data_IF_823256996358
#
_entry.id   IF_823256996358
#
_cell.length_a   1.000
_cell.length_b   1.000
_cell.length_c   1.000
_cell.angle_alpha   90.00
_cell.angle_beta   90.00
_cell.angle_gamma   90.00
#
_symmetry.space_group_name_H-M   'P 1'
#
loop_
_entity.id
_entity.type
_entity.pdbx_description
1 polymer ?
#
# COMPACT_ATOMS: atom_id res chain seq x y z
N UNK A 1 -19.29 26.29 14.62
CA UNK A 1 -18.78 25.58 13.91
C UNK A 1 -17.50 24.28 14.87
N UNK A 2 -17.43 23.50 14.19
CA UNK A 2 -16.60 22.68 14.53
C UNK A 2 -15.13 22.10 14.13
N UNK A 3 -13.89 23.60 14.44
CA UNK A 3 -12.84 23.29 13.41
C UNK A 3 -12.25 22.08 13.33
N UNK A 4 -12.63 21.26 13.69
CA UNK A 4 -11.94 19.85 13.47
C UNK A 4 -12.50 18.99 12.91
N UNK A 5 -13.68 19.06 12.40
CA UNK A 5 -14.51 17.96 11.27
C UNK A 5 -14.55 18.88 9.91
N UNK A 6 -14.69 18.06 8.90
CA UNK A 6 -14.44 18.17 7.76
C UNK A 6 -16.02 17.39 6.70
N UNK A 7 -16.29 17.69 6.01
CA UNK A 7 -17.69 17.09 5.65
C UNK A 7 -17.06 16.88 4.20
N UNK A 8 -16.70 15.24 4.15
CA UNK A 8 -16.87 14.51 2.58
C UNK A 8 -18.23 14.43 1.61
N UNK A 9 -18.31 15.37 0.82
CA UNK A 9 -19.94 15.23 0.21
C UNK A 9 -19.24 14.40 -0.98
N UNK A 10 -19.68 13.22 -1.65
CA UNK A 10 -19.39 12.86 -2.64
C UNK A 10 -20.42 12.91 -3.91
N UNK A 11 -19.82 13.17 -5.05
CA UNK A 11 -20.30 13.16 -6.16
C UNK A 11 -21.59 12.31 -6.42
N UNK A 12 -22.81 12.16 -7.57
CA UNK A 12 -23.77 11.41 -7.36
C UNK A 12 -24.07 10.62 -8.07
N UNK A 13 -23.03 9.78 -8.82
CA UNK A 13 -22.39 8.51 -9.05
C UNK A 13 -22.15 7.63 -8.17
N UNK A 14 -21.29 8.33 -7.12
CA UNK A 14 -20.89 7.55 -5.94
C UNK A 14 -21.53 7.50 -5.08
N UNK A 15 -22.88 7.89 -4.43
CA UNK A 15 -23.83 7.91 -3.37
C UNK A 15 -24.42 6.47 -3.50
N UNK A 16 -23.59 5.68 -3.56
CA UNK A 16 -24.20 4.14 -3.69
C UNK A 16 -24.89 3.81 -2.05
N UNK A 17 -25.91 2.80 -2.64
CA UNK A 17 -26.57 2.20 -1.10
C UNK A 17 -24.84 1.52 -0.67
N UNK A 18 -23.65 0.71 -1.19
CA UNK A 18 -22.89 0.00 -0.62
C UNK A 18 -21.63 1.15 -0.33
N UNK A 19 -21.54 2.44 -0.71
CA UNK A 19 -20.58 3.31 0.06
C UNK A 19 -21.88 3.61 1.44
N UNK A 20 -22.86 3.91 1.60
CA UNK A 20 -23.58 4.49 2.84
C UNK A 20 -23.79 3.45 3.56
N UNK A 21 -23.63 1.78 3.22
CA UNK A 21 -23.74 0.69 4.17
C UNK A 21 -22.40 0.93 5.15
N UNK A 22 -21.01 0.86 4.38
CA UNK A 22 -20.35 1.40 4.61
C UNK A 22 -19.69 2.19 5.52
N UNK A 23 -20.19 3.27 5.57
CA UNK A 23 -20.18 4.70 6.64
C UNK A 23 -20.84 4.25 7.73
N UNK A 24 -21.90 3.65 7.59
CA UNK A 24 -23.04 3.38 8.26
C UNK A 24 -22.24 2.44 9.70
N UNK A 25 -21.79 1.04 9.17
CA UNK A 25 -21.00 0.22 9.89
C UNK A 25 -19.65 1.14 10.58
N UNK A 26 -19.04 1.66 9.59
CA UNK A 26 -17.82 2.65 10.79
C UNK A 26 -18.56 3.47 11.84
N UNK A 27 -19.67 4.08 11.58
CA UNK A 27 -20.36 5.00 12.66
C UNK A 27 -20.92 3.83 13.68
N UNK A 28 -21.37 2.89 13.40
CA UNK A 28 -21.65 1.76 14.13
C UNK A 28 -21.01 1.33 15.34
N UNK A 29 -19.41 0.78 14.66
CA UNK A 29 -18.57 0.05 15.17
C UNK A 29 -17.45 1.47 16.56
N UNK A 30 -17.95 2.80 15.76
CA UNK A 30 -17.77 3.89 16.89
C UNK A 30 -18.66 3.90 18.24
N UNK A 31 -20.15 3.89 17.95
CA UNK A 31 -20.83 3.93 18.77
C UNK A 31 -20.77 2.42 19.47
N UNK A 32 -20.31 1.65 19.48
CA UNK A 32 -20.40 0.08 20.33
C UNK A 32 -18.78 0.49 20.90
N UNK A 33 -18.29 1.19 20.60
CA UNK A 33 -17.28 0.97 20.98
C UNK A 33 -16.07 0.25 20.49
N UNK A 34 -16.16 -0.44 19.41
CA UNK A 34 -15.14 -1.24 19.00
C UNK A 34 -13.98 -0.57 18.28
N UNK A 35 -13.97 0.38 18.30
CA UNK A 35 -12.61 1.30 17.70
C UNK A 35 -12.17 1.76 19.06
N UNK A 36 -10.87 1.80 19.70
CA UNK A 36 -9.95 2.14 20.76
C UNK A 36 -9.70 3.56 19.92
N UNK A 37 -9.45 4.64 20.77
CA UNK A 37 -8.44 5.95 20.56
C UNK A 37 -7.27 6.11 19.67
N UNK A 38 -6.44 4.85 20.52
CA UNK A 38 -5.10 4.27 19.23
C UNK A 38 -5.33 3.62 17.95
N UNK A 39 -6.36 3.31 17.81
CA UNK A 39 -7.16 2.66 16.65
C UNK A 39 -7.23 4.22 15.76
N UNK A 40 -8.07 5.04 15.75
CA UNK A 40 -8.60 6.40 15.49
C UNK A 40 -7.68 7.40 15.26
N UNK A 41 -6.34 7.04 16.20
CA UNK A 41 -5.37 7.87 15.88
C UNK A 41 -4.38 7.31 14.72
N UNK A 42 -5.04 6.45 13.98
CA UNK A 42 -3.96 5.79 12.82
C UNK A 42 -5.32 5.81 11.53
N UNK A 43 -6.30 5.66 11.87
CA UNK A 43 -8.08 6.02 10.75
C UNK A 43 -8.65 6.35 10.99
N UNK A 44 -8.54 7.02 9.70
CA UNK A 44 -9.86 8.57 9.63
C UNK A 44 -11.09 7.91 9.64
N UNK A 45 -11.57 7.35 10.60
CA UNK A 45 -12.98 6.66 10.33
C UNK A 45 -14.15 8.01 10.35
N UNK A 46 -15.13 7.67 9.63
CA UNK A 46 -16.71 8.64 9.24
C UNK A 46 -17.01 8.39 10.41
N UNK A 47 -17.49 9.92 11.19
CA UNK A 47 -18.25 9.69 12.38
C UNK A 47 -19.49 9.87 12.09
N UNK A 48 -19.86 10.26 11.39
CA UNK A 48 -21.60 10.54 11.04
C UNK A 48 -22.26 10.43 9.49
N UNK A 49 -22.82 9.75 9.20
CA UNK A 49 -23.41 9.68 7.73
C UNK A 49 -24.10 11.35 7.85
N UNK A 50 -24.18 11.80 6.18
CA UNK A 50 -25.14 12.82 5.57
C UNK A 50 -25.65 12.57 5.07
N UNK A 51 -27.01 13.38 4.85
CA UNK A 51 -27.72 12.83 4.00
C UNK A 51 -28.30 14.48 3.57
N UNK A 52 -29.01 14.38 2.15
CA UNK A 52 -29.25 15.45 1.24
C UNK A 52 -30.88 15.85 1.79
N UNK A 53 -31.18 17.33 2.20
CA UNK A 53 -32.44 17.82 2.63
C UNK A 53 -33.09 18.76 1.73
N UNK A 54 -34.02 18.77 1.66
CA UNK A 54 -34.66 20.02 0.60
C UNK A 54 -36.43 20.39 1.70
N UNK A 55 -36.37 21.78 1.83
CA UNK A 55 -37.32 22.53 2.74
C UNK A 55 -37.63 21.47 3.91
N UNK A 56 -36.80 21.37 4.89
CA UNK A 56 -36.94 20.18 6.53
C UNK A 56 -37.36 19.04 5.50
N UNK A 57 -37.71 18.42 4.87
CA UNK A 57 -38.60 17.24 4.46
C UNK A 57 -37.27 16.02 4.90
N UNK A 58 -37.91 15.00 4.83
CA UNK A 58 -37.02 13.68 5.43
C UNK A 58 -36.50 13.57 4.08
N UNK A 59 -34.51 13.01 4.54
CA UNK A 59 -33.63 12.72 3.70
C UNK A 59 -34.23 12.55 2.18
N UNK A 60 -33.71 12.88 1.44
CA UNK A 60 -33.36 12.68 -0.02
C UNK A 60 -32.66 11.40 -0.28
N UNK A 61 -32.03 11.00 -0.04
CA UNK A 61 -31.08 10.11 -0.02
C UNK A 61 -29.29 10.69 0.72
N UNK A 62 -28.31 9.33 0.48
CA UNK A 62 -27.40 9.90 0.96
C UNK A 62 -26.37 10.67 0.61
N UNK A 63 -25.43 11.38 1.19
CA UNK A 63 -24.75 12.91 1.00
C UNK A 63 -23.31 12.17 0.72
N UNK A 64 -22.54 11.93 1.45
CA UNK A 64 -21.50 12.10 2.22
C UNK A 64 -21.36 11.26 3.90
N UNK A 65 -20.27 11.99 4.25
CA UNK A 65 -19.91 11.58 5.59
C UNK A 65 -19.34 13.06 6.64
N UNK A 66 -19.29 13.07 8.07
CA UNK A 66 -18.81 13.70 8.87
C UNK A 66 -17.72 13.30 9.07
N UNK A 67 -16.38 13.56 8.70
CA UNK A 67 -14.94 12.81 9.42
C UNK A 67 -13.90 14.25 9.84
N UNK A 68 -12.84 13.63 11.16
CA UNK A 68 -11.71 14.32 11.34
C UNK A 68 -11.02 15.34 10.06
N UNK A 69 -10.97 16.68 10.20
CA UNK A 69 -9.93 17.26 9.40
C UNK A 69 -7.91 16.88 9.33
N UNK A 70 -7.92 16.57 8.30
CA UNK A 70 -6.27 15.97 8.33
C UNK A 70 -5.56 17.31 8.10
N UNK A 71 -4.38 17.98 8.39
CA UNK A 71 -3.44 18.74 7.77
C UNK A 71 -2.39 18.62 8.37
N UNK A 72 -1.35 18.92 7.56
CA UNK A 72 0.48 19.15 7.59
C UNK A 72 0.80 17.45 7.16
N UNK A 73 -0.35 16.41 6.16
CA UNK A 73 0.46 15.34 6.15
C UNK A 73 0.94 15.52 4.54
N UNK A 74 1.92 14.26 3.99
CA UNK A 74 1.73 14.16 2.81
C UNK A 74 1.46 12.73 2.59
N UNK A 75 1.19 12.15 0.86
CA UNK A 75 0.86 10.70 0.49
C UNK A 75 1.67 9.81 1.03
N UNK A 76 1.98 8.77 0.60
CA UNK A 76 3.07 7.93 1.25
C UNK A 76 4.12 7.61 0.02
N UNK A 77 3.62 8.41 -1.73
CA UNK A 77 4.20 8.09 -2.49
C UNK A 77 4.88 9.28 -2.68
N UNK A 78 4.73 9.90 -2.31
CA UNK A 78 5.58 11.86 -2.07
C UNK A 78 6.59 11.54 -0.95
N UNK A 79 6.94 10.50 0.59
CA UNK A 79 7.49 10.38 1.37
C UNK A 79 8.88 9.26 0.49
N UNK A 80 8.49 8.84 -0.63
CA UNK A 80 9.43 7.92 -1.31
C UNK A 80 10.75 8.27 -1.56
N UNK A 81 10.55 9.89 -1.85
CA UNK A 81 11.57 10.37 -2.52
C UNK A 81 11.97 11.83 -1.42
N UNK A 82 11.55 11.52 -0.66
CA UNK A 82 11.41 12.58 0.26
C UNK A 82 12.97 13.21 0.57
N UNK A 83 13.70 14.27 0.32
CA UNK A 83 14.78 14.61 0.57
C UNK A 83 15.26 14.92 2.39
N UNK A 84 14.12 15.41 2.48
CA UNK A 84 14.13 16.19 3.67
C UNK A 84 13.75 14.78 5.23
N UNK A 85 13.30 13.69 4.68
CA UNK A 85 13.66 12.53 5.61
C UNK A 85 15.09 12.11 5.56
N UNK A 86 15.30 11.42 6.39
CA UNK A 86 16.37 10.28 6.92
C UNK A 86 16.20 9.25 6.31
N UNK A 87 17.07 8.10 5.79
CA UNK A 87 16.65 6.35 5.69
C UNK A 87 16.06 6.15 6.76
N UNK A 88 17.01 6.20 8.13
CA UNK A 88 16.16 5.36 9.38
C UNK A 88 14.91 6.50 9.35
N UNK A 89 14.16 7.55 9.04
CA UNK A 89 12.56 7.95 9.23
C UNK A 89 12.07 7.20 8.19
N UNK A 90 12.79 6.64 7.12
CA UNK A 90 11.42 6.13 5.59
C UNK A 90 11.71 4.63 6.60
N UNK A 91 12.64 4.09 7.37
CA UNK A 91 12.40 2.73 8.27
C UNK A 91 11.52 2.41 8.99
N UNK A 92 10.97 3.93 9.74
CA UNK A 92 10.33 4.16 10.91
C UNK A 92 8.88 4.28 9.92
N UNK A 93 8.59 5.26 9.00
CA UNK A 93 7.54 4.62 8.57
C UNK A 93 6.86 3.84 7.95
N UNK A 94 7.48 2.83 7.27
CA UNK A 94 7.74 1.43 6.77
C UNK A 94 7.14 0.20 8.10
N UNK A 95 7.69 0.62 9.29
CA UNK A 95 7.36 -0.14 10.38
C UNK A 95 5.43 0.31 10.89
N UNK A 96 5.87 1.73 10.82
CA UNK A 96 4.12 2.02 11.40
C UNK A 96 2.96 1.93 10.07
N UNK A 97 3.39 1.62 9.01
CA UNK A 97 2.50 1.28 8.23
C UNK A 97 1.87 -0.32 8.48
N UNK A 98 3.23 -1.06 8.78
CA UNK A 98 2.77 -2.44 9.52
C UNK A 98 1.79 -2.41 10.31
N UNK A 99 2.30 -1.95 11.48
CA UNK A 99 0.97 -1.53 12.35
C UNK A 99 -0.31 -1.32 11.90
N UNK A 100 -0.28 -0.33 11.37
CA UNK A 100 -1.17 0.06 10.95
C UNK A 100 -2.47 -1.19 10.27
N UNK A 101 -1.75 -1.75 9.25
CA UNK A 101 -2.12 -2.96 8.50
C UNK A 101 -2.63 -3.93 9.40
N UNK A 102 -1.57 -4.19 10.40
CA UNK A 102 -1.98 -5.38 11.55
C UNK A 102 -3.18 -4.85 12.18
N UNK A 103 -3.83 -3.54 13.03
CA UNK A 103 -4.54 -3.45 13.56
C UNK A 103 -6.12 -2.76 12.51
N UNK A 104 -5.93 -3.22 11.58
CA UNK A 104 -7.18 -3.23 10.61
C UNK A 104 -7.42 -4.92 10.17
N UNK A 105 -6.66 -5.02 10.34
CA UNK A 105 -6.56 -7.23 9.84
C UNK A 105 -7.52 -7.49 11.48
N UNK A 106 -6.87 -7.07 12.41
CA UNK A 106 -7.42 -7.45 13.80
C UNK A 106 -9.23 -7.37 14.07
N UNK A 107 -9.60 -6.38 13.17
CA UNK A 107 -11.32 -6.02 13.35
C UNK A 107 -12.27 -6.97 13.19
N UNK A 108 -13.33 -7.29 13.64
CA UNK A 108 -14.28 -8.62 13.48
C UNK A 108 -14.99 -8.16 12.00
N UNK A 109 -14.90 -6.91 11.67
CA UNK A 109 -15.54 -6.81 10.17
C UNK A 109 -14.78 -7.00 9.05
N UNK A 110 -13.83 -8.31 9.85
CA UNK A 110 -12.70 -8.69 8.06
C UNK A 110 -12.16 -7.44 7.37
N UNK A 111 -12.12 -6.19 8.16
CA UNK A 111 -11.87 -5.21 6.93
C UNK A 111 -10.52 -5.40 5.84
N UNK A 112 -11.07 -4.87 4.76
CA UNK A 112 -9.34 -5.08 3.95
C UNK A 112 -9.57 -4.02 3.61
N UNK A 113 -8.13 -2.82 3.40
CA UNK A 113 -7.93 -1.73 2.80
C UNK A 113 -8.22 -1.69 1.24
N UNK A 114 -7.77 -2.85 0.80
CA UNK A 114 -7.61 -2.52 -0.60
C UNK A 114 -7.31 -1.63 -1.44
N UNK A 115 -7.14 -0.31 -1.43
CA UNK A 115 -6.56 0.79 -1.74
C UNK A 115 -5.50 1.37 -0.76
N UNK A 116 -4.71 1.16 -0.95
CA UNK A 116 -3.25 1.50 -0.13
C UNK A 116 -2.53 2.68 -0.97
N UNK A 117 -3.27 3.51 -1.27
CA UNK A 117 -3.33 4.78 -2.26
C UNK A 117 -3.52 5.37 -1.52
N UNK A 118 -4.65 5.26 -0.05
CA UNK A 118 -5.01 6.67 0.78
C UNK A 118 -4.50 6.29 1.88
N UNK A 119 -3.11 5.50 1.96
CA UNK A 119 -1.88 5.96 3.09
C UNK A 119 -1.33 7.53 3.05
N UNK A 120 -1.23 7.94 4.22
CA UNK A 120 -1.36 9.17 4.18
C UNK A 120 0.26 9.03 5.70
N UNK A 121 1.36 10.16 5.35
CA UNK A 121 1.92 10.44 6.40
C UNK A 121 2.15 11.53 6.99
N UNK A 122 2.64 11.68 8.01
CA UNK A 122 2.74 13.18 9.12
C UNK A 122 4.37 12.87 8.95
N UNK A 123 4.73 13.69 8.07
CA UNK A 123 6.47 13.80 8.56
C UNK A 123 7.01 14.55 9.76
N UNK A 124 6.77 14.97 10.13
CA UNK A 124 6.92 15.04 11.72
C UNK A 124 7.33 14.48 12.49
N UNK A 125 6.69 13.46 12.15
CA UNK A 125 6.77 12.11 13.66
C UNK A 125 6.91 10.94 13.28
N UNK A 126 6.41 10.39 11.52
CA UNK A 126 6.25 9.34 11.13
C UNK A 126 5.42 8.73 10.89
N UNK A 127 4.15 9.22 11.63
CA UNK A 127 2.72 8.83 11.94
C UNK A 127 2.20 8.59 10.13
N UNK A 128 1.61 7.37 10.70
CA UNK A 128 0.95 7.10 9.38
C UNK A 128 -0.89 6.63 9.56
N UNK A 129 -1.30 7.25 8.73
CA UNK A 129 -2.99 7.02 8.80
C UNK A 129 -3.11 6.31 7.93
N UNK A 130 -4.57 5.86 7.50
CA UNK A 130 -5.29 5.83 6.34
C UNK A 130 -6.57 6.55 6.25
N UNK A 131 -7.09 7.14 5.62
CA UNK A 131 -7.73 7.81 4.66
C UNK A 131 -8.52 7.62 3.74
N UNK A 132 -9.72 7.91 3.51
CA UNK A 132 -11.13 7.40 2.73
C UNK A 132 -11.32 6.06 2.86
N UNK A 133 -11.52 5.93 4.15
CA UNK A 133 -11.87 4.16 4.19
C UNK A 133 -13.40 3.88 3.95
N UNK A 134 -14.43 4.39 3.30
CA UNK A 134 -15.28 4.34 2.28
C UNK A 134 -14.89 3.64 1.41
N UNK A 135 -13.70 3.29 1.04
CA UNK A 135 -13.17 2.53 -0.50
C UNK A 135 -12.80 0.88 0.31
N UNK A 136 -12.45 1.09 1.48
CA UNK A 136 -12.15 -0.36 2.28
C UNK A 136 -13.02 -1.69 2.27
N UNK A 137 -13.34 -2.67 1.64
CA UNK A 137 -14.22 -4.03 1.87
C UNK A 137 -14.40 -4.43 3.43
N UNK A 138 -14.88 -4.52 3.66
CA UNK A 138 -15.99 -4.80 5.09
C UNK A 138 -17.35 -5.94 4.88
N UNK A 139 -17.49 -6.38 5.99
CA UNK A 139 -18.79 -7.18 5.99
C UNK A 139 -19.68 -6.50 7.11
N UNK A 140 -20.77 -5.91 6.70
CA UNK A 140 -21.70 -5.11 7.41
C UNK A 140 -22.66 -6.05 7.93
N UNK A 141 -23.62 -6.02 8.73
CA UNK A 141 -25.08 -6.95 8.79
C UNK A 141 -26.32 -5.87 8.18
N UNK A 142 -26.65 -6.36 7.09
CA UNK A 142 -28.18 -5.58 6.61
C UNK A 142 -29.70 -6.88 6.43
N UNK A 143 -30.26 -6.32 7.65
CA UNK A 143 -31.57 -7.12 7.92
C UNK A 143 -31.35 -8.42 7.88
N UNK A 144 -30.68 -8.68 9.25
CA UNK A 144 -30.20 -9.49 9.61
C UNK A 144 -29.54 -10.48 8.69
N UNK A 145 -28.91 -10.08 7.61
CA UNK A 145 -28.24 -11.27 6.80
C UNK A 145 -26.40 -10.25 6.78
N UNK A 146 -25.75 -11.00 6.72
CA UNK A 146 -24.20 -11.03 6.39
C UNK A 146 -24.19 -10.57 4.97
N UNK A 147 -23.63 -9.07 4.79
CA UNK A 147 -23.14 -8.62 3.45
C UNK A 147 -22.05 -8.31 3.84
N UNK A 148 -21.30 -8.48 2.35
CA UNK A 148 -20.04 -7.81 1.96
C UNK A 148 -20.09 -7.15 1.28
N UNK A 149 -19.32 -5.46 1.27
CA UNK A 149 -19.13 -4.02 1.04
C UNK A 149 -18.22 -4.41 0.35
N UNK A 150 -17.84 -4.93 -1.02
CA UNK A 150 -16.49 -4.90 -1.71
C UNK A 150 -15.48 -3.48 -2.02
N UNK A 151 -14.48 -3.50 -1.98
CA UNK A 151 -13.47 -2.55 -2.35
C UNK A 151 -13.53 -2.64 -3.61
N UNK A 152 -14.05 -1.26 -4.34
CA UNK A 152 -13.61 -1.03 -5.79
C UNK A 152 -13.32 -0.02 -6.29
N UNK A 153 -12.25 0.28 -6.16
CA UNK A 153 -11.29 1.08 -6.76
C UNK A 153 -10.10 0.88 -6.15
N UNK A 154 -8.50 1.13 -6.88
CA UNK A 154 -7.64 0.62 -6.57
C UNK A 154 -6.46 1.26 -7.53
N UNK A 155 -5.23 1.80 -7.23
CA UNK A 155 -4.57 2.27 -8.31
C UNK A 155 -3.19 0.75 -8.60
N UNK A 156 -3.47 0.65 -9.97
CA UNK A 156 -2.87 -0.51 -10.77
C UNK A 156 -1.70 -1.12 -10.19
N UNK A 157 -0.55 -0.02 -9.81
CA UNK A 157 0.86 -0.86 -9.15
C UNK A 157 0.70 -1.12 -7.74
N UNK A 158 -0.67 -0.86 -7.15
CA UNK A 158 -0.48 -1.64 -5.70
C UNK A 158 -1.77 -2.47 -5.52
N UNK A 159 -2.60 -2.84 -6.92
CA UNK A 159 -3.47 -3.96 -6.90
C UNK A 159 -2.59 -5.35 -7.45
N UNK A 160 -2.61 -6.14 -6.29
CA UNK A 160 -1.81 -7.51 -6.39
C UNK A 160 -2.55 -8.25 -7.83
N UNK A 161 -1.03 -9.28 -7.93
CA UNK A 161 -1.39 -9.75 -9.12
C UNK A 161 -2.77 -10.82 -9.63
N UNK A 162 -2.99 -11.50 -8.85
CA UNK A 162 -4.43 -12.04 -8.96
C UNK A 162 -5.31 -11.51 -8.98
N UNK A 163 -6.12 -10.37 -8.53
CA UNK A 163 -6.93 -9.47 -9.10
C UNK A 163 -7.01 -9.04 -10.14
N UNK A 164 -5.53 -8.38 -10.09
CA UNK A 164 -5.15 -7.88 -11.86
C UNK A 164 -5.70 -8.71 -12.93
N UNK A 165 -4.87 -10.02 -12.39
CA UNK A 165 -5.58 -11.22 -14.01
C UNK A 165 -7.17 -11.77 -13.78
N UNK A 166 -8.15 -11.26 -12.85
CA UNK A 166 -9.37 -11.62 -12.81
C UNK A 166 -10.37 -10.61 -13.65
N UNK A 167 -9.81 -9.27 -13.53
CA UNK A 167 -10.19 -7.73 -14.17
C UNK A 167 -9.98 -7.81 -15.22
N UNK A 168 -8.62 -8.29 -15.98
CA UNK A 168 -8.90 -8.53 -17.32
C UNK A 168 -9.23 -9.59 -17.87
N UNK A 169 -9.50 -11.07 -17.37
CA UNK A 169 -9.91 -12.07 -17.73
C UNK A 169 -11.73 -11.83 -17.82
N UNK A 170 -12.33 -11.31 -17.28
CA UNK A 170 -13.99 -10.65 -16.73
C UNK A 170 -14.28 -9.36 -17.28
N UNK A 171 -13.51 -8.82 -17.66
CA UNK A 171 -13.60 -7.35 -18.61
C UNK A 171 -14.29 -6.61 -17.96
N UNK A 172 -14.19 -6.42 -16.17
CA UNK A 172 -14.73 -6.13 -15.51
C UNK A 172 -14.05 -5.10 -14.67
N UNK A 173 -14.44 -3.77 -15.14
CA UNK A 173 -14.11 -2.51 -14.32
C UNK A 173 -14.51 -2.62 -12.79
N UNK A 174 -13.55 -2.55 -11.83
CA UNK A 174 -13.55 -2.50 -9.98
C UNK A 174 -14.91 -1.72 -9.97
N UNK A 175 -15.27 -0.99 -10.52
CA UNK A 175 -16.23 -0.02 -10.50
C UNK A 175 -17.91 -0.99 -10.45
N UNK A 176 -17.80 -2.21 -11.61
CA UNK A 176 -18.89 -2.49 -12.09
C UNK A 176 -19.01 -4.45 -11.05
N UNK A 177 -18.26 -4.52 -10.18
CA UNK A 177 -18.25 -5.65 -9.31
C UNK A 177 -19.67 -5.57 -8.78
N UNK A 178 -20.50 -6.84 -9.17
CA UNK A 178 -21.99 -7.20 -8.80
C UNK A 178 -21.62 -7.09 -7.23
N UNK A 179 -22.63 -7.07 -6.14
CA UNK A 179 -22.68 -6.77 -5.23
C UNK A 179 -23.11 -8.53 -4.02
N UNK A 180 -23.28 -9.41 -5.38
CA UNK A 180 -23.80 -10.25 -5.24
C UNK A 180 -22.45 -11.26 -5.74
N UNK A 181 -21.85 -11.14 -5.84
CA UNK A 181 -20.27 -12.31 -6.14
C UNK A 181 -20.06 -13.19 -5.16
N UNK A 182 -20.22 -14.05 -4.97
CA UNK A 182 -19.59 -15.21 -3.76
C UNK A 182 -18.08 -15.52 -3.30
N UNK A 183 -17.57 -14.39 -4.26
CA UNK A 183 -15.92 -14.23 -3.94
C UNK A 183 -15.36 -12.77 -3.51
N UNK A 184 -15.40 -12.66 -2.39
CA UNK A 184 -14.16 -11.58 -1.97
C UNK A 184 -13.14 -11.18 -3.00
N UNK A 185 -13.12 -10.20 -4.15
CA UNK A 185 -11.73 -9.82 -4.80
C UNK A 185 -10.52 -9.58 -3.97
N UNK A 186 -11.00 -8.83 -2.78
CA UNK A 186 -9.56 -8.37 -2.16
C UNK A 186 -9.85 -9.11 -0.89
N UNK A 187 -8.72 -9.71 -0.18
CA UNK A 187 -8.26 -10.47 1.26
C UNK A 187 -7.04 -10.01 1.61
N UNK A 188 -6.83 -10.38 2.86
CA UNK A 188 -5.85 -9.83 3.40
C UNK A 188 -4.38 -9.83 2.91
N UNK A 189 -3.94 -11.01 1.89
CA UNK A 189 -3.05 -11.04 1.37
C UNK A 189 -3.19 -10.20 0.17
N UNK A 190 -4.07 -9.51 -0.59
CA UNK A 190 -3.72 -8.56 -1.33
C UNK A 190 -3.39 -7.35 -0.63
N UNK A 191 -3.67 -7.27 0.36
CA UNK A 191 -3.20 -5.55 1.56
C UNK A 191 -1.60 -6.20 1.59
N UNK A 192 -0.94 -7.45 2.07
CA UNK A 192 0.42 -7.86 2.03
C UNK A 192 1.29 -7.43 0.77
N UNK A 193 0.48 -7.35 -0.15
CA UNK A 193 1.42 -7.09 -1.51
C UNK A 193 1.49 -5.84 -1.52
N UNK A 194 0.37 -4.82 -1.41
CA UNK A 194 0.21 -3.42 -1.37
C UNK A 194 1.61 -2.98 -0.74
N UNK A 195 1.13 -3.67 0.95
CA UNK A 195 2.06 -3.45 2.27
C UNK A 195 3.83 -3.62 1.64
N UNK A 196 3.98 -4.76 1.45
CA UNK A 196 5.18 -5.06 0.60
C UNK A 196 6.04 -3.81 -0.18
N UNK A 197 5.21 -3.83 -1.34
CA UNK A 197 5.22 -2.81 -2.25
C UNK A 197 5.41 -1.36 -1.80
N UNK A 198 4.68 -0.87 -0.55
CA UNK A 198 5.32 0.60 0.20
C UNK A 198 6.53 0.53 0.98
N UNK A 199 6.36 -0.83 1.66
CA UNK A 199 7.62 -1.13 2.07
C UNK A 199 8.94 -0.72 1.40
N UNK A 200 9.30 -1.44 -0.04
CA UNK A 200 10.12 -1.60 -0.53
C UNK A 200 10.45 -0.34 -1.24
N UNK A 201 9.59 0.51 -2.24
CA UNK A 201 9.79 1.39 -2.28
C UNK A 201 10.23 2.84 -1.60
N UNK A 202 9.47 2.65 -0.04
CA UNK A 202 10.31 3.46 1.23
C UNK A 202 11.95 3.17 1.15
N UNK A 203 12.22 1.53 0.93
CA UNK A 203 13.87 1.93 1.25
C UNK A 203 14.65 1.65 0.03
N UNK A 204 13.61 1.75 -1.41
CA UNK A 204 14.77 1.80 -2.44
C UNK A 204 14.07 2.46 -2.91
N UNK A 205 13.92 3.91 -2.41
CA UNK A 205 13.93 5.75 -2.80
C UNK A 205 13.03 5.67 -3.77
N UNK A 206 11.41 4.92 -3.52
CA UNK A 206 10.36 5.22 -5.09
C UNK A 206 11.07 4.03 -6.02
N UNK A 207 11.65 3.27 -6.12
CA UNK A 207 11.99 2.37 -6.94
C UNK A 207 10.68 1.38 -7.02
N UNK A 208 10.61 0.79 -8.26
CA UNK A 208 8.98 -0.12 -8.04
C UNK A 208 10.28 -1.30 -7.87
N UNK A 209 9.17 -2.59 -6.76
CA UNK A 209 10.09 -3.78 -7.46
C UNK A 209 9.72 -4.81 -8.38
N UNK A 210 9.23 -4.21 -9.42
CA UNK A 210 9.33 -4.37 -10.81
C UNK A 210 9.38 -3.46 -11.51
N UNK A 211 10.24 -2.58 -11.19
CA UNK A 211 10.85 -1.64 -12.05
C UNK A 211 11.83 -2.39 -13.27
N UNK A 212 11.65 -2.68 -14.17
CA UNK A 212 12.58 -3.18 -15.62
C UNK A 212 13.78 -2.26 -16.71
N UNK A 213 14.78 -2.22 -15.77
CA UNK A 213 15.73 -1.89 -16.65
C UNK A 213 16.21 -3.38 -17.52
N UNK A 214 15.85 -3.06 -18.84
CA UNK A 214 15.90 -3.77 -19.81
C UNK A 214 17.67 -3.55 -20.11
N UNK A 215 18.21 -4.59 -20.41
CA UNK A 215 19.81 -4.63 -21.28
C UNK A 215 19.86 -4.42 -22.02
N UNK A 216 19.41 -3.18 -23.23
CA UNK A 216 19.60 -3.04 -24.92
C UNK A 216 20.53 -3.95 -25.20
N UNK A 217 21.34 -4.30 -24.73
CA UNK A 217 22.81 -4.75 -25.48
C UNK A 217 22.58 -6.32 -25.29
N UNK A 218 21.80 -7.05 -24.47
CA UNK A 218 21.35 -8.41 -24.33
C UNK A 218 20.25 -8.53 -25.37
N UNK A 219 19.37 -7.65 -25.14
CA UNK A 219 18.31 -8.06 -25.64
C UNK A 219 18.76 -7.76 -27.60
N UNK A 220 19.57 -6.72 -27.63
CA UNK A 220 20.17 -6.39 -29.20
C UNK A 220 21.01 -7.81 -29.76
N UNK A 221 21.50 -8.70 -28.99
CA UNK A 221 22.25 -9.60 -29.10
C UNK A 221 21.64 -11.33 -29.28
N UNK A 222 20.13 -11.05 -28.60
CA UNK A 222 19.38 -12.31 -28.77
C UNK A 222 18.02 -11.79 -29.79
N UNK A 223 17.95 -11.39 -30.98
CA UNK A 223 17.07 -10.56 -31.64
C UNK A 223 15.71 -11.74 -32.06
N UNK A 224 15.86 -13.23 -31.70
CA UNK A 224 14.82 -14.29 -31.55
C UNK A 224 14.27 -14.21 -30.63
N UNK A 225 14.48 -13.13 -29.60
CA UNK A 225 13.29 -13.40 -27.95
C UNK A 225 13.03 -12.00 -28.56
N UNK A 226 11.75 -11.84 -29.39
CA UNK A 226 10.58 -11.02 -28.79
C UNK A 226 10.02 -10.32 -27.85
N UNK A 227 11.18 -9.36 -27.03
CA UNK A 227 10.54 -8.46 -25.94
C UNK A 227 9.68 -7.93 -26.56
N UNK A 228 8.36 -8.30 -26.34
CA UNK A 228 7.30 -7.52 -26.60
C UNK A 228 7.30 -6.20 -25.47
N UNK A 229 6.38 -5.11 -25.89
CA UNK A 229 6.43 -3.80 -25.21
C UNK A 229 5.57 -4.63 -24.07
N UNK A 230 4.75 -5.58 -23.82
CA UNK A 230 3.82 -6.44 -22.58
C UNK A 230 5.02 -6.65 -21.84
N UNK A 231 6.49 -7.54 -21.90
CA UNK A 231 7.36 -7.72 -21.44
C UNK A 231 7.79 -6.47 -20.55
N UNK A 232 7.95 -5.77 -20.80
CA UNK A 232 8.59 -4.35 -20.07
C UNK A 232 6.96 -3.79 -18.99
N UNK A 233 6.15 -4.41 -19.00
CA UNK A 233 4.91 -3.40 -18.03
C UNK A 233 5.01 -4.48 -16.66
N UNK A 234 5.30 -3.05 -15.50
CA UNK A 234 5.57 -3.67 -14.43
C UNK A 234 4.66 -4.25 -14.10
N UNK A 235 3.64 -3.97 -14.40
CA UNK A 235 2.18 -5.25 -13.96
C UNK A 235 2.65 -6.54 -14.91
N UNK A 236 2.74 -6.86 -16.04
CA UNK A 236 3.27 -7.83 -16.44
C UNK A 236 4.06 -8.80 -15.24
N UNK A 237 5.50 -8.03 -15.27
CA UNK A 237 6.48 -8.66 -14.54
C UNK A 237 6.12 -9.07 -12.70
N UNK A 238 4.69 -8.24 -12.12
CA UNK A 238 4.43 -8.86 -10.97
C UNK A 238 3.58 -10.17 -11.10
N UNK A 239 2.53 -9.61 -11.91
CA UNK A 239 2.13 -11.10 -12.52
C UNK A 239 3.10 -12.22 -12.97
N UNK A 240 4.31 -12.53 -13.03
CA UNK A 240 5.09 -13.30 -13.27
C UNK A 240 6.03 -13.62 -12.42
N UNK A 241 5.92 -12.69 -11.48
CA UNK A 241 6.88 -12.67 -10.03
C UNK A 241 8.07 -12.54 -10.71
N UNK A 242 8.48 -11.54 -11.45
CA UNK A 242 9.78 -11.02 -11.86
C UNK A 242 10.51 -9.71 -11.05
N UNK A 243 10.66 -10.11 -9.98
CA UNK A 243 11.34 -9.19 -9.27
C UNK A 243 12.60 -8.71 -9.43
N UNK A 244 12.86 -7.64 -9.18
CA UNK A 244 13.89 -6.91 -10.06
C UNK A 244 15.26 -7.29 -9.01
N UNK A 245 14.72 -8.29 -8.06
CA UNK A 245 16.28 -8.83 -7.70
C UNK A 245 16.14 -10.52 -7.77
N UNK A 246 15.35 -11.32 -8.38
CA UNK A 246 15.00 -12.49 -8.65
C UNK A 246 16.77 -12.90 -9.54
N UNK A 247 16.91 -13.82 -9.32
CA UNK A 247 18.43 -14.69 -9.77
C UNK A 247 18.25 -14.85 -11.29
N UNK A 248 16.51 -15.25 -12.19
CA UNK A 248 16.63 -15.70 -12.95
C UNK A 248 16.79 -15.10 -14.21
N UNK A 249 16.64 -13.43 -14.10
CA UNK A 249 15.93 -12.46 -15.08
C UNK A 249 16.89 -11.81 -16.12
N UNK A 250 16.96 -12.84 -16.94
CA UNK A 250 18.26 -12.97 -18.08
C UNK A 250 18.47 -11.71 -18.82
N UNK A 251 17.55 -10.52 -18.46
CA UNK A 251 17.82 -8.96 -19.50
C UNK A 251 17.50 -8.11 -18.48
N UNK A 252 18.20 -8.32 -17.39
CA UNK A 252 17.81 -7.24 -16.16
C UNK A 252 19.19 -6.42 -15.89
N UNK A 253 19.42 -5.43 -16.44
CA UNK A 253 20.56 -4.86 -15.89
C UNK A 253 20.16 -4.45 -14.34
N UNK A 254 21.41 -4.28 -13.32
CA UNK A 254 21.26 -4.46 -12.26
C UNK A 254 20.98 -2.68 -11.59
N UNK A 255 19.56 -2.64 -11.25
CA UNK A 255 18.89 -1.39 -10.70
C UNK A 255 20.27 -0.24 -10.14
N UNK A 256 20.28 0.65 -10.45
CA UNK A 256 21.38 1.72 -9.84
C UNK A 256 21.25 1.51 -8.39
N UNK A 257 19.45 1.30 -7.65
CA UNK A 257 20.01 1.05 -6.25
C UNK A 257 20.10 -0.29 -5.47
N UNK A 258 20.92 -1.15 -6.21
CA UNK A 258 20.73 -2.54 -5.96
C UNK A 258 21.93 -2.47 -4.77
N UNK A 259 22.98 -1.30 -4.74
CA UNK A 259 23.56 -1.24 -3.70
C UNK A 259 23.14 -1.36 -2.67
N UNK A 260 21.94 -0.61 -2.34
CA UNK A 260 21.21 -0.28 -1.43
C UNK A 260 20.34 -1.33 -0.96
N UNK A 261 19.53 -2.00 -2.06
CA UNK A 261 19.03 -3.16 -1.93
C UNK A 261 20.23 -4.41 -0.73
N UNK A 262 21.43 -4.36 -1.82
CA UNK A 262 22.29 -5.39 -0.68
C UNK A 262 22.56 -4.75 0.81
N UNK A 263 22.23 -3.90 1.35
CA UNK A 263 22.67 -3.54 2.22
C UNK A 263 21.51 -4.32 3.36
N UNK A 264 20.10 -4.02 2.61
CA UNK A 264 19.40 -5.03 3.57
C UNK A 264 19.40 -5.91 4.70
N UNK A 265 18.95 -6.54 5.36
CA UNK A 265 19.08 -7.58 6.25
C UNK A 265 18.64 -8.96 5.65
N UNK A 266 19.25 -10.20 5.72
CA UNK A 266 18.73 -11.15 5.12
C UNK A 266 17.86 -11.48 5.11
N UNK A 267 16.94 -11.24 6.37
CA UNK A 267 15.31 -11.40 6.53
C UNK A 267 14.63 -10.25 5.53
N UNK A 268 14.83 -8.91 5.42
CA UNK A 268 14.20 -8.07 4.96
C UNK A 268 13.96 -8.77 3.19
N UNK A 269 15.06 -9.36 2.53
CA UNK A 269 15.23 -9.68 1.19
C UNK A 269 14.36 -10.64 1.12
N UNK A 270 14.25 -11.71 2.43
CA UNK A 270 13.69 -12.82 1.92
C UNK A 270 12.11 -12.94 2.08
N UNK A 271 11.62 -11.78 2.72
CA UNK A 271 10.20 -11.20 2.77
C UNK A 271 9.83 -10.88 1.43
N UNK A 272 10.84 -9.73 0.82
CA UNK A 272 10.51 -9.28 -0.22
C UNK A 272 10.34 -10.31 -1.21
N UNK A 273 11.04 -11.40 -1.28
CA UNK A 273 11.02 -12.62 -2.14
C UNK A 273 9.85 -13.58 -1.97
N UNK A 274 9.37 -13.82 -0.56
CA UNK A 274 8.24 -13.98 -0.58
C UNK A 274 7.05 -13.58 -0.97
N UNK A 275 6.90 -12.06 -0.75
CA UNK A 275 5.90 -11.16 -0.93
C UNK A 275 5.95 -11.05 -2.76
N UNK A 276 6.71 -10.94 -3.34
CA UNK A 276 7.09 -10.96 -4.78
C UNK A 276 7.39 -12.07 -5.83
N UNK A 277 7.92 -12.69 -5.57
CA UNK A 277 8.16 -14.12 -6.13
C UNK A 277 7.30 -15.20 -5.81
N UNK A 278 7.01 -15.55 -4.39
CA UNK A 278 6.40 -16.83 -3.90
C UNK A 278 4.70 -16.46 -4.08
N UNK A 279 4.94 -15.21 -3.52
CA UNK A 279 2.83 -14.44 -3.73
C UNK A 279 2.35 -14.16 -5.02
N UNK A 280 3.39 -14.37 -5.74
CA UNK A 280 2.70 -14.11 -7.20
C UNK A 280 1.98 -15.29 -7.86
N UNK A 281 2.65 -16.68 -7.22
CA UNK A 281 2.24 -18.15 -7.27
C UNK A 281 0.79 -18.72 -6.46
N UNK A 282 1.53 -18.67 -5.04
CA UNK A 282 0.36 -19.01 -4.09
C UNK A 282 0.30 -17.24 -2.91
N UNK A 283 -0.45 -16.27 -2.95
CA UNK A 283 -0.44 -15.31 -2.51
C UNK A 283 -0.63 -15.72 -1.12
N UNK A 284 -1.08 -17.20 -0.87
CA UNK A 284 -1.46 -17.36 1.05
C UNK A 284 0.40 -17.27 1.59
N UNK A 285 1.48 -17.11 0.66
CA UNK A 285 2.96 -16.98 1.57
C UNK A 285 3.35 -15.85 1.61
N UNK A 286 2.65 -14.56 1.15
CA UNK A 286 2.91 -13.24 1.35
C UNK A 286 3.20 -13.31 2.83
N UNK A 287 4.51 -12.58 3.14
CA UNK A 287 4.97 -12.10 4.76
C UNK A 287 3.53 -11.45 5.42
N UNK A 288 3.38 -11.47 6.19
CA UNK A 288 2.09 -10.72 7.12
C UNK A 288 2.60 -9.52 7.58
N UNK A 289 2.29 -8.54 8.10
CA UNK A 289 2.41 -7.11 8.94
C UNK A 289 3.74 -7.46 9.29
N UNK A 290 3.38 -8.24 10.47
CA UNK A 290 3.90 -8.32 11.97
C UNK A 290 4.90 -9.15 11.52
N UNK A 291 5.39 -9.74 10.54
CA UNK A 291 6.85 -10.68 9.86
C UNK A 291 7.35 -9.40 9.40
N UNK A 292 6.91 -8.64 8.75
CA UNK A 292 8.05 -7.20 7.83
C UNK A 292 7.96 -6.12 9.49
N UNK A 293 7.03 -5.95 10.82
CA UNK A 293 7.15 -5.20 11.37
C UNK A 293 8.87 -5.43 12.35
N UNK A 294 9.04 -6.79 12.56
CA UNK A 294 9.98 -7.29 13.63
C UNK A 294 11.16 -7.31 12.81
N UNK A 295 11.18 -7.68 11.19
CA UNK A 295 12.13 -7.64 10.23
C UNK A 295 12.61 -6.08 10.27
N UNK A 296 11.61 -5.05 10.17
CA UNK A 296 12.09 -3.42 10.09
C UNK A 296 12.70 -2.96 11.81
N UNK A 297 12.21 -3.85 12.38
CA UNK A 297 12.73 -3.44 13.85
C UNK A 297 13.97 -3.64 14.51
N UNK A 298 14.36 -4.81 13.44
CA UNK A 298 15.80 -5.18 14.09
C UNK A 298 16.38 -4.24 12.87
N UNK A 299 16.54 -4.32 11.50
CA UNK A 299 16.97 -3.32 11.12
C UNK A 299 16.87 -1.83 11.11
N UNK A 300 16.19 -1.34 11.75
CA UNK A 300 16.05 0.22 12.32
C UNK A 300 17.42 0.33 13.58
N UNK A 301 17.27 -0.90 14.28
CA UNK A 301 17.85 -0.73 15.66
C UNK A 301 19.43 -0.62 14.97
N UNK A 302 19.83 -2.13 13.73
CA UNK A 302 20.84 -1.97 13.32
C UNK A 302 21.28 -0.81 12.67
N UNK A 303 20.94 -0.17 12.45
CA UNK A 303 21.27 1.27 11.75
C UNK A 303 22.56 2.20 12.50
N UNK A 304 23.43 2.31 11.83
CA UNK A 304 24.57 3.20 12.33
C UNK A 304 25.15 4.20 11.49
N UNK A 305 25.78 5.89 11.59
CA UNK A 305 25.83 6.86 10.79
C UNK A 305 27.18 6.44 10.71
N UNK A 306 27.35 6.45 9.10
CA UNK A 306 28.94 5.87 8.98
C UNK A 306 29.95 7.62 8.35
N UNK A 307 31.10 7.26 8.33
CA UNK A 307 31.66 8.63 8.38
C UNK A 307 31.19 9.63 7.17
N UNK A 308 30.85 9.53 6.57
CA UNK A 308 29.90 10.22 4.91
C UNK A 308 28.77 10.48 5.57
N UNK A 309 28.68 10.68 6.30
CA UNK A 309 27.03 11.00 6.77
C UNK A 309 26.00 10.09 7.38
N UNK A 310 26.12 8.97 6.36
CA UNK A 310 25.19 8.12 5.68
C UNK A 310 24.78 6.94 6.68
N UNK A 311 23.50 6.40 7.07
CA UNK A 311 22.86 5.58 7.65
C UNK A 311 23.56 4.14 6.77
N UNK A 312 23.95 3.29 7.42
CA UNK A 312 24.16 1.58 7.05
C UNK A 312 24.11 0.91 7.74
N UNK A 313 23.74 -0.41 7.82
CA UNK A 313 23.74 -1.47 8.83
C UNK A 313 25.09 -1.37 9.28
N UNK A 314 24.87 -1.52 10.81
CA UNK A 314 26.70 -1.62 11.68
C UNK A 314 27.45 -3.04 11.52
N UNK A 315 26.83 -4.56 11.04
CA UNK A 315 27.27 -5.44 10.37
C UNK A 315 27.54 -5.06 9.05
N UNK A 316 27.04 -4.56 8.43
CA UNK A 316 27.51 -4.56 6.69
C UNK A 316 29.05 -4.03 6.53
N UNK A 317 29.48 -5.02 5.61
CA UNK A 317 30.51 -5.06 5.37
C UNK A 317 31.39 -4.07 3.89
N UNK A 318 30.59 -3.57 3.23
CA UNK A 318 30.58 -2.98 2.47
C UNK A 318 30.90 -1.47 2.13
N UNK A 319 30.89 -1.32 1.38
CA UNK A 319 31.68 0.35 1.21
C UNK A 319 30.00 1.11 1.20
N UNK A 320 30.17 3.02 1.32
CA UNK A 320 28.73 3.27 1.16
C UNK A 320 28.01 3.52 -0.26
N UNK A 321 27.08 3.12 -0.46
CA UNK A 321 26.48 3.27 -1.37
C UNK A 321 26.48 4.60 -2.19
N UNK A 322 26.68 5.86 -1.25
CA UNK A 322 26.33 7.13 -1.48
C UNK A 322 27.42 7.67 -2.36
N UNK A 323 28.75 7.11 -1.97
CA UNK A 323 30.08 7.66 -3.02
C UNK A 323 30.08 6.77 -4.23
N UNK A 324 29.38 5.85 -4.31
CA UNK A 324 29.13 5.79 -6.02
C UNK A 324 28.30 6.52 -6.96
N UNK A 325 27.29 7.21 -5.92
CA UNK A 325 26.72 7.88 -6.57
C UNK A 325 26.66 9.60 -7.15
N UNK A 326 28.01 10.22 -6.14
CA UNK A 326 27.84 11.04 -6.76
C UNK A 326 29.01 11.52 -7.88
N UNK A 327 29.00 12.34 -8.43
CA UNK A 327 30.10 12.34 -9.40
C UNK A 327 31.22 12.85 -8.40
N UNK A 328 32.33 12.26 -9.19
CA UNK A 328 33.65 12.89 -8.72
C UNK A 328 33.70 14.14 -8.48
N UNK A 329 34.31 14.80 -7.69
CA UNK A 329 34.84 16.37 -8.07
C UNK A 329 35.86 16.49 -9.02
N UNK A 330 36.41 15.64 -10.07
CA UNK A 330 36.82 15.89 -10.89
C UNK A 330 36.28 15.74 -12.80
N UNK A 331 35.34 15.34 -13.10
CA UNK A 331 34.03 15.52 -13.41
C UNK A 331 33.78 17.26 -13.94
#
# INVERSE_FOLDING_TARGET
KHPELCAKIFKEEYRTRGREAKILEWENMIERNELNKSFCDQVVVPKKCLYLQKNNQKSLGFAGCLMDEQANFKNIKEIYTAKDLSYPEKVWIARNLCVLTNRIHELKREVIIGDYSNIIVFPANGTVKLIDVDTCQLVTIYRNKRVLCPCTVGVRELIAPEIAGRLKKEKTDLENVDQDADNPIFNKYTDFYAMAYHIFALLMNGSSPFGFIANMEEILQHPSKNVSSIDIDPFYAAEKGEFVFARHFLFQKTPDYALKYKMLSMELRTLFERAFIGGAKDPTVRPDAMEFYNALTEYFQSLKKCECGHYMPSNYKGECWLLYTSPSPRD
#
